data_IF_747962444013
#
_entry.id   IF_747962444013
#
_cell.length_a   1.000
_cell.length_b   1.000
_cell.length_c   1.000
_cell.angle_alpha   90.00
_cell.angle_beta   90.00
_cell.angle_gamma   90.00
#
_symmetry.space_group_name_H-M   'P 1'
#
loop_
_entity.id
_entity.type
_entity.pdbx_description
1 polymer ?
#
# COMPACT_ATOMS: atom_id res chain seq x y z
N UNK A 1 -7.41 13.94 37.79
CA UNK A 1 -6.30 14.20 36.95
C UNK A 1 -5.91 12.67 36.50
N UNK A 2 -6.03 12.65 35.43
CA UNK A 2 -5.90 10.98 34.72
C UNK A 2 -4.39 11.28 33.74
N UNK A 3 -3.09 10.95 34.60
CA UNK A 3 -2.27 10.95 33.60
C UNK A 3 -2.36 10.48 32.61
N UNK A 4 -2.02 11.25 31.20
CA UNK A 4 -2.00 10.61 29.63
C UNK A 4 0.11 10.41 29.67
N UNK A 5 0.02 9.03 29.44
CA UNK A 5 1.86 8.70 29.03
C UNK A 5 1.67 8.76 27.76
N UNK A 6 2.16 9.91 27.56
CA UNK A 6 2.60 9.87 25.80
C UNK A 6 4.25 8.15 25.77
N UNK A 7 3.64 7.65 25.13
CA UNK A 7 4.43 6.33 24.64
C UNK A 7 5.42 7.24 23.28
N UNK A 8 6.27 7.17 22.93
CA UNK A 8 7.13 7.54 22.59
C UNK A 8 6.63 6.95 20.54
N UNK A 9 6.33 7.75 20.14
CA UNK A 9 5.77 7.65 18.69
C UNK A 9 7.13 8.01 18.03
N UNK A 10 8.12 8.21 18.15
CA UNK A 10 9.29 9.27 16.99
C UNK A 10 10.48 7.97 16.92
N UNK A 11 10.61 7.35 17.41
CA UNK A 11 11.78 6.23 17.90
C UNK A 11 11.68 5.00 16.74
N UNK A 12 10.95 4.65 16.10
CA UNK A 12 10.87 3.77 15.10
C UNK A 12 11.14 4.85 13.57
N UNK A 13 10.26 5.49 13.37
CA UNK A 13 10.34 6.45 12.24
C UNK A 13 11.39 6.71 11.81
N UNK A 14 12.46 7.28 12.76
CA UNK A 14 14.13 7.57 12.79
C UNK A 14 15.09 6.05 12.79
N UNK A 15 14.33 5.01 12.81
CA UNK A 15 15.23 3.91 12.66
C UNK A 15 15.16 3.55 10.93
N UNK A 16 13.79 3.33 10.71
CA UNK A 16 13.46 2.95 9.65
C UNK A 16 13.97 3.78 8.59
N UNK A 17 14.00 5.21 8.38
CA UNK A 17 14.61 6.00 7.09
C UNK A 17 16.17 5.34 7.57
N UNK A 18 16.54 4.86 8.15
CA UNK A 18 18.37 4.90 8.42
C UNK A 18 18.40 3.91 7.82
N UNK A 19 18.11 2.63 7.92
CA UNK A 19 17.87 1.12 7.61
C UNK A 19 17.70 1.44 5.79
N UNK A 20 16.70 1.91 5.39
CA UNK A 20 16.35 1.91 3.81
C UNK A 20 17.31 3.06 3.35
N UNK A 21 17.91 3.81 4.05
CA UNK A 21 18.82 4.36 3.72
C UNK A 21 20.23 3.65 3.46
N UNK A 22 20.86 3.06 4.35
CA UNK A 22 21.38 2.16 3.92
C UNK A 22 21.36 1.03 3.49
N UNK A 23 20.24 0.34 3.04
CA UNK A 23 19.93 -0.62 2.19
C UNK A 23 20.26 0.11 0.36
N UNK A 24 19.69 0.96 0.10
CA UNK A 24 19.64 1.85 -0.90
C UNK A 24 21.55 2.11 -0.61
N UNK A 25 22.33 2.02 -0.31
CA UNK A 25 23.81 2.78 -0.44
C UNK A 25 24.50 1.19 -0.85
N UNK A 26 23.92 0.59 -0.38
CA UNK A 26 24.76 -1.47 -0.33
C UNK A 26 23.95 -1.80 -1.90
N UNK A 27 22.94 -1.24 -2.52
CA UNK A 27 21.95 -1.66 -3.71
C UNK A 27 23.17 -0.79 -4.68
N UNK A 28 23.46 0.59 -4.57
CA UNK A 28 24.68 1.27 -5.32
C UNK A 28 26.01 0.85 -5.55
N UNK A 29 26.44 0.27 -4.13
CA UNK A 29 27.60 -0.25 -4.18
C UNK A 29 28.07 -1.43 -5.22
N UNK A 30 26.59 -2.05 -5.46
CA UNK A 30 26.66 -3.32 -5.85
C UNK A 30 26.07 -3.21 -7.38
N UNK A 31 25.42 -1.40 -7.64
CA UNK A 31 25.65 -1.85 -9.60
C UNK A 31 27.01 -0.94 -9.47
N UNK A 32 27.35 -0.58 -9.19
CA UNK A 32 29.20 0.07 -8.88
C UNK A 32 29.99 -1.13 -9.36
N UNK A 33 30.01 -2.17 -8.66
CA UNK A 33 30.75 -3.52 -8.37
C UNK A 33 30.21 -4.28 -9.98
N UNK A 34 29.13 -4.32 -10.29
CA UNK A 34 28.29 -5.28 -11.70
C UNK A 34 28.64 -3.88 -12.70
N UNK A 35 29.10 -2.83 -12.86
CA UNK A 35 29.42 -1.70 -13.53
C UNK A 35 31.34 -1.66 -13.61
N UNK A 36 31.88 -2.19 -12.71
CA UNK A 36 33.43 -2.76 -12.75
C UNK A 36 33.81 -3.93 -13.23
N UNK A 37 32.77 -5.04 -13.15
CA UNK A 37 32.60 -6.40 -13.96
C UNK A 37 32.66 -6.00 -15.06
N UNK A 38 31.92 -5.54 -15.39
CA UNK A 38 31.83 -5.20 -17.21
C UNK A 38 33.36 -4.60 -17.84
N UNK A 39 33.46 -3.44 -17.22
CA UNK A 39 34.76 -3.13 -17.74
C UNK A 39 35.95 -4.04 -17.58
N UNK A 40 36.16 -4.64 -16.47
CA UNK A 40 37.32 -6.00 -16.36
C UNK A 40 36.38 -7.21 -17.66
N UNK A 41 35.41 -7.87 -17.80
CA UNK A 41 35.33 -8.24 -18.40
C UNK A 41 35.62 -8.10 -20.08
N UNK A 42 35.62 -6.81 -20.65
CA UNK A 42 36.04 -5.62 -21.62
C UNK A 42 37.73 -6.56 -21.67
N UNK A 43 38.12 -5.68 -21.11
CA UNK A 43 39.36 -6.39 -21.20
C UNK A 43 40.19 -7.56 -20.88
N UNK A 44 39.61 -8.35 -20.34
CA UNK A 44 39.81 -9.29 -20.99
C UNK A 44 39.66 -9.81 -22.05
N UNK A 45 38.35 -9.73 -22.89
CA UNK A 45 37.98 -10.19 -23.81
C UNK A 45 39.26 -9.37 -24.85
N UNK A 46 39.43 -8.59 -24.70
CA UNK A 46 40.66 -7.42 -25.45
C UNK A 46 42.23 -8.68 -25.46
N UNK A 47 42.33 -8.32 -24.38
CA UNK A 47 43.78 -9.31 -23.90
C UNK A 47 43.74 -10.62 -24.76
N UNK A 48 42.80 -11.29 -24.11
CA UNK A 48 42.42 -12.71 -25.29
C UNK A 48 42.59 -12.62 -26.60
N UNK A 49 42.14 -11.44 -27.41
CA UNK A 49 41.68 -11.50 -28.89
C UNK A 49 43.25 -11.04 -29.17
N UNK A 50 44.05 -9.90 -28.81
CA UNK A 50 45.81 -9.59 -28.90
C UNK A 50 46.49 -10.95 -28.59
N UNK A 51 46.53 -11.81 -27.47
CA UNK A 51 47.17 -12.65 -27.04
C UNK A 51 47.11 -13.97 -27.89
N UNK A 52 45.37 -13.71 -28.41
CA UNK A 52 45.71 -15.34 -29.70
C UNK A 52 46.10 -15.05 -30.88
N UNK A 53 46.00 -13.68 -31.18
CA UNK A 53 47.24 -12.96 -32.67
C UNK A 53 48.03 -13.23 -32.90
N UNK A 54 49.07 -12.77 -31.42
CA UNK A 54 50.21 -12.61 -31.65
C UNK A 54 50.69 -13.83 -31.03
N UNK A 55 51.15 -14.60 -30.40
CA UNK A 55 51.26 -15.69 -28.96
C UNK A 55 51.40 -17.06 -29.73
N UNK A 56 52.45 -17.77 -30.05
CA UNK A 56 52.28 -18.97 -30.78
C UNK A 56 52.14 -20.35 -29.75
N UNK A 57 52.06 -20.08 -28.59
CA UNK A 57 51.05 -20.91 -27.77
C UNK A 57 49.32 -21.21 -27.91
N UNK A 58 48.50 -20.86 -29.14
CA UNK A 58 47.28 -20.82 -29.51
C UNK A 58 46.70 -22.06 -28.56
N UNK A 59 47.14 -23.33 -28.65
CA UNK A 59 46.03 -24.07 -27.65
C UNK A 59 45.90 -23.77 -25.84
N UNK A 60 47.03 -23.25 -25.43
CA UNK A 60 47.38 -22.50 -24.07
C UNK A 60 46.15 -21.22 -23.90
N UNK A 61 46.34 -20.32 -24.52
CA UNK A 61 45.64 -19.22 -24.91
C UNK A 61 43.82 -19.60 -25.06
N UNK A 62 43.75 -20.52 -25.98
CA UNK A 62 42.39 -21.19 -25.95
C UNK A 62 41.69 -21.71 -24.05
N UNK A 63 42.59 -22.66 -23.78
CA UNK A 63 42.43 -23.20 -22.80
C UNK A 63 42.15 -22.28 -21.55
N UNK A 64 42.76 -21.25 -21.47
CA UNK A 64 43.05 -19.93 -20.09
C UNK A 64 41.31 -19.22 -21.00
N UNK A 65 41.32 -18.69 -22.21
CA UNK A 65 40.28 -18.59 -22.50
C UNK A 65 39.08 -19.40 -21.87
N UNK A 66 38.62 -20.93 -22.14
CA UNK A 66 37.62 -21.10 -21.83
C UNK A 66 37.38 -20.77 -20.50
N UNK A 67 37.94 -21.09 -19.67
CA UNK A 67 38.26 -21.16 -18.27
C UNK A 67 37.78 -19.84 -17.79
N UNK A 68 38.31 -19.16 -18.23
CA UNK A 68 38.28 -17.47 -17.85
C UNK A 68 36.75 -17.37 -18.27
N UNK A 69 36.02 -17.86 -19.79
CA UNK A 69 34.76 -17.57 -20.00
C UNK A 69 33.28 -18.31 -18.85
N UNK A 70 33.88 -19.20 -18.30
CA UNK A 70 33.04 -20.48 -17.22
C UNK A 70 33.06 -19.41 -15.94
N UNK A 71 34.48 -18.67 -15.50
CA UNK A 71 34.26 -17.99 -14.74
C UNK A 71 33.75 -16.98 -14.79
N UNK A 72 33.94 -15.70 -15.74
CA UNK A 72 32.97 -14.83 -15.87
C UNK A 72 31.70 -15.07 -16.45
N UNK A 73 31.18 -16.02 -17.27
CA UNK A 73 29.74 -16.40 -16.59
C UNK A 73 29.06 -16.17 -15.29
N UNK A 74 30.20 -17.19 -14.00
CA UNK A 74 29.19 -17.80 -13.14
C UNK A 74 29.59 -15.76 -12.18
N UNK A 75 30.46 -15.20 -12.27
CA UNK A 75 30.56 -14.34 -11.66
C UNK A 75 29.55 -13.28 -12.36
N UNK A 76 29.21 -12.89 -13.22
CA UNK A 76 28.28 -11.83 -14.45
C UNK A 76 27.25 -12.60 -13.26
N UNK A 77 26.50 -14.03 -13.15
CA UNK A 77 25.23 -14.41 -12.96
C UNK A 77 25.35 -14.28 -11.17
N UNK A 78 26.15 -14.71 -10.71
CA UNK A 78 26.52 -14.00 -8.93
C UNK A 78 26.49 -12.71 -8.35
N UNK A 79 26.64 -11.96 -9.25
CA UNK A 79 26.62 -9.89 -9.13
C UNK A 79 25.11 -9.98 -9.77
N UNK A 80 24.35 -10.21 -10.81
CA UNK A 80 23.27 -9.52 -10.93
C UNK A 80 22.42 -10.43 -10.09
N UNK A 81 22.14 -11.62 -9.28
CA UNK A 81 21.54 -12.31 -8.25
C UNK A 81 21.65 -11.09 -7.44
N UNK A 82 23.09 -10.93 -7.20
CA UNK A 82 22.79 -9.90 -5.29
C UNK A 82 22.12 -8.72 -5.77
N UNK A 83 22.49 -8.05 -7.24
CA UNK A 83 21.75 -6.79 -7.87
C UNK A 83 20.16 -7.09 -7.53
N UNK A 84 19.54 -8.24 -7.87
CA UNK A 84 18.43 -8.57 -7.94
C UNK A 84 17.74 -8.69 -6.37
N UNK A 85 18.69 -9.37 -5.53
CA UNK A 85 18.08 -9.37 -4.36
C UNK A 85 18.17 -8.13 -3.56
N UNK A 86 19.05 -7.29 -3.86
CA UNK A 86 18.98 -5.87 -3.19
C UNK A 86 17.75 -5.32 -3.42
N UNK A 87 17.29 -5.08 -4.98
CA UNK A 87 16.28 -4.56 -5.12
C UNK A 87 15.09 -5.28 -4.89
N UNK A 88 14.72 -6.69 -4.89
CA UNK A 88 13.28 -7.10 -4.30
C UNK A 88 13.50 -6.74 -2.91
N UNK A 89 14.58 -6.91 -1.80
CA UNK A 89 14.47 -6.02 -0.90
C UNK A 89 13.65 -4.46 0.17
N UNK A 90 14.69 -3.91 -0.84
CA UNK A 90 13.99 -2.49 -1.62
C UNK A 90 12.65 -2.16 -1.88
N UNK A 91 12.09 -2.85 -2.60
CA UNK A 91 11.13 -2.88 -3.21
C UNK A 91 9.75 -3.36 -2.14
N UNK A 92 10.19 -4.47 -1.26
CA UNK A 92 8.94 -5.68 -0.34
C UNK A 92 8.79 -4.45 0.86
N UNK A 93 10.13 -3.67 1.15
CA UNK A 93 9.47 -2.76 2.47
C UNK A 93 8.86 -1.61 2.12
N UNK A 94 8.53 -1.21 0.77
CA UNK A 94 7.67 -0.18 -0.04
C UNK A 94 6.62 -0.71 -0.04
N UNK A 95 6.13 -2.05 -0.84
CA UNK A 95 5.00 -2.66 -0.76
C UNK A 95 4.17 -3.23 0.78
N UNK A 96 5.01 -2.94 1.93
CA UNK A 96 4.54 -2.63 3.30
C UNK A 96 4.08 -1.34 3.53
N UNK A 97 5.23 -0.33 2.88
CA UNK A 97 3.91 0.88 3.06
C UNK A 97 3.03 1.08 2.41
N UNK A 98 3.31 0.96 1.00
CA UNK A 98 1.96 1.36 0.45
C UNK A 98 0.60 0.66 0.68
N UNK A 99 0.83 -0.28 1.46
CA UNK A 99 -0.05 -1.09 1.77
C UNK A 99 -0.82 -0.54 3.26
N UNK A 100 0.09 -0.05 4.01
CA UNK A 100 -0.59 0.56 4.90
C UNK A 100 -1.26 1.77 5.08
N UNK A 101 -0.16 2.51 4.01
CA UNK A 101 -1.15 3.91 3.50
C UNK A 101 -2.51 3.95 2.83
N UNK A 102 -2.43 3.00 2.02
CA UNK A 102 -4.06 2.42 1.55
C UNK A 102 -4.66 2.14 2.57
N UNK A 103 -4.39 1.45 3.51
CA UNK A 103 -5.56 0.71 4.56
C UNK A 103 -5.89 2.12 5.02
N UNK A 104 -5.22 3.13 5.46
CA UNK A 104 -5.25 4.59 6.63
C UNK A 104 -6.61 5.12 4.98
N UNK A 105 -5.87 5.15 4.25
CA UNK A 105 -6.46 6.26 3.14
C UNK A 105 -7.93 5.28 3.03
N UNK A 106 -8.64 3.96 2.85
CA UNK A 106 -9.52 3.78 2.84
C UNK A 106 -10.64 3.40 4.16
N UNK A 107 -9.75 4.08 5.42
CA UNK A 107 -10.41 4.04 6.73
C UNK A 107 -11.07 5.24 6.57
N UNK A 108 -10.12 6.54 5.81
CA UNK A 108 -10.75 7.98 6.11
C UNK A 108 -11.59 7.90 5.13
N UNK A 109 -11.83 7.16 3.77
CA UNK A 109 -12.60 7.25 2.86
C UNK A 109 -14.38 6.90 3.57
N UNK A 110 -14.00 5.36 4.05
CA UNK A 110 -15.30 4.38 4.37
C UNK A 110 -15.79 5.31 6.23
N UNK A 111 -14.86 6.57 6.22
CA UNK A 111 -15.66 7.82 7.74
C UNK A 111 -15.93 8.81 6.88
N UNK A 112 -15.73 8.80 5.56
CA UNK A 112 -16.38 10.37 5.54
C UNK A 112 -17.92 9.68 4.53
N UNK A 113 -17.54 8.81 3.41
CA UNK A 113 -19.04 7.47 3.24
C UNK A 113 -19.94 7.76 4.02
N UNK A 114 -19.79 7.03 5.58
CA UNK A 114 -20.43 7.47 6.45
C UNK A 114 -21.19 8.40 6.95
N UNK A 115 -20.40 9.83 6.80
CA UNK A 115 -20.70 11.32 7.45
C UNK A 115 -21.82 11.53 6.14
N UNK A 116 -21.83 11.49 5.24
CA UNK A 116 -22.17 11.92 3.62
C UNK A 116 -23.73 10.92 4.10
N UNK A 117 -23.77 9.84 4.52
CA UNK A 117 -25.17 8.93 4.37
C UNK A 117 -26.01 9.38 5.42
N UNK A 118 -25.27 10.06 6.94
CA UNK A 118 -25.58 10.95 8.12
C UNK A 118 -26.44 11.98 7.54
N UNK A 119 -25.80 12.68 7.30
CA UNK A 119 -26.17 14.29 6.51
C UNK A 119 -27.41 13.78 5.69
N UNK A 120 -27.19 12.85 4.63
CA UNK A 120 -28.11 12.88 4.13
C UNK A 120 -29.91 12.02 4.58
N UNK A 121 -29.36 11.22 5.18
CA UNK A 121 -30.59 10.41 6.03
C UNK A 121 -31.26 11.87 7.28
N UNK A 122 -30.45 12.83 7.82
CA UNK A 122 -31.14 13.44 8.42
C UNK A 122 -32.20 14.97 8.01
N UNK A 123 -30.80 15.00 6.62
CA UNK A 123 -31.93 16.27 5.79
C UNK A 123 -33.24 15.51 5.16
N UNK A 124 -33.40 14.15 4.62
CA UNK A 124 -34.73 13.40 4.54
C UNK A 124 -35.13 13.61 5.91
N UNK A 125 -35.22 13.26 7.12
CA UNK A 125 -35.90 12.92 8.06
C UNK A 125 -36.72 14.62 8.25
N UNK A 126 -35.77 15.61 8.30
CA UNK A 126 -36.20 16.84 8.24
C UNK A 126 -37.24 17.45 7.36
N UNK A 127 -37.20 17.26 5.99
CA UNK A 127 -37.68 17.30 5.19
C UNK A 127 -39.01 16.51 5.23
N UNK A 128 -39.27 15.31 5.96
CA UNK A 128 -40.38 14.18 6.17
C UNK A 128 -41.25 15.35 7.27
N UNK A 129 -40.57 15.70 8.44
CA UNK A 129 -41.31 16.38 9.54
C UNK A 129 -41.76 17.52 8.96
N UNK A 130 -41.70 18.44 8.17
CA UNK A 130 -42.30 19.58 7.80
C UNK A 130 -43.54 19.68 7.17
N UNK A 131 -43.87 18.01 6.33
CA UNK A 131 -45.00 17.54 6.02
C UNK A 131 -46.34 17.27 6.98
N UNK A 132 -46.80 17.83 6.92
CA UNK A 132 -47.98 17.82 8.15
C UNK A 132 -49.33 16.76 7.64
N UNK A 133 -49.02 15.23 7.84
CA UNK A 133 -49.96 14.73 7.34
C UNK A 133 -51.37 14.62 8.06
N UNK A 134 -52.70 14.93 6.91
CA UNK A 134 -53.42 15.27 8.19
C UNK A 134 -54.32 13.73 8.47
N UNK A 135 -54.43 14.68 9.84
CA UNK A 135 -54.85 12.57 10.89
C UNK A 135 -56.24 12.70 10.69
N UNK A 136 -56.77 12.03 9.57
CA UNK A 136 -58.10 11.77 9.88
C UNK A 136 -58.49 10.70 10.29
N UNK A 137 -59.59 11.36 11.41
CA UNK A 137 -60.04 9.92 12.02
C UNK A 137 -61.74 9.34 11.36
N UNK A 138 -61.52 8.09 11.37
CA UNK A 138 -62.41 6.97 10.68
C UNK A 138 -63.94 7.10 11.81
N UNK A 139 -64.79 7.86 11.19
CA UNK A 139 -65.96 7.86 11.92
C UNK A 139 -66.94 7.50 11.14
N UNK A 140 -67.02 5.71 11.92
CA UNK A 140 -67.90 4.73 12.01
C UNK A 140 -69.34 5.24 12.15
N UNK A 141 -70.10 5.86 11.07
CA UNK A 141 -71.76 6.28 11.00
C UNK A 141 -72.81 5.22 11.32
N UNK A 142 -72.50 4.72 12.35
CA UNK A 142 -73.99 3.85 13.04
C UNK A 142 -75.35 4.15 12.64
N UNK A 143 -75.39 3.50 11.59
CA UNK A 143 -76.88 3.96 10.98
C UNK A 143 -77.89 3.12 12.31
N UNK A 144 -78.82 3.99 12.59
CA UNK A 144 -80.38 3.26 13.66
C UNK A 144 -80.01 3.31 14.62
N UNK A 145 -79.96 4.36 15.87
CA UNK A 145 -80.70 4.29 17.58
C UNK A 145 -81.51 5.24 17.56
N UNK A 146 -82.81 5.47 17.71
CA UNK A 146 -83.30 6.79 18.07
C UNK A 146 -83.41 6.37 19.63
N UNK A 147 -82.28 7.71 20.30
CA UNK A 147 -82.57 7.66 21.54
C UNK A 147 -83.80 8.57 22.10
N UNK A 148 -84.89 7.86 22.79
CA UNK A 148 -85.67 8.88 23.31
C UNK A 148 -85.23 9.45 24.07
N UNK A 149 -86.05 11.06 24.21
CA UNK A 149 -85.44 11.86 24.73
C UNK A 149 -85.89 11.47 26.50
N UNK A 150 -85.19 11.70 27.91
CA UNK A 150 -85.48 12.04 28.88
C UNK A 150 -84.48 12.54 29.98
N UNK A 151 -84.97 14.44 30.15
CA UNK A 151 -84.23 15.29 30.66
C UNK A 151 -84.36 15.55 31.82
N UNK A 152 -83.60 16.30 32.49
CA UNK A 152 -83.06 16.26 34.27
C UNK A 152 -81.71 15.62 34.59
N UNK A 153 -80.52 16.47 34.82
CA UNK A 153 -79.73 17.27 35.91
C UNK A 153 -79.36 16.09 37.11
N UNK A 154 -77.83 16.01 37.36
CA UNK A 154 -77.35 17.37 37.56
C UNK A 154 -75.94 16.62 38.77
N UNK A 155 -74.53 17.02 38.34
CA UNK A 155 -73.36 17.35 39.34
C UNK A 155 -73.04 15.88 40.11
N UNK A 156 -71.73 15.97 39.41
CA UNK A 156 -70.75 16.48 39.43
C UNK A 156 -69.47 16.33 38.53
#
# INVERSE_FOLDING_TARGET
MGKIATQPLSREASNYDEVFMQQSLLFDDSLKDLKNLRTQLYSAAEYFELSYANDDQKQIVIETLKDYAIKALINSVDHLGSVTYKVNDLLDEKIVEVSETQLRLSCIQQRISTCHAFMDHEGRTQQSLVIDAPKYHKRYILPGKIIKHYPHLSKF
#
